data_IF_048507259283
#
_entry.id   IF_048507259283
#
_cell.length_a   1.000
_cell.length_b   1.000
_cell.length_c   1.000
_cell.angle_alpha   90.00
_cell.angle_beta   90.00
_cell.angle_gamma   90.00
#
_symmetry.space_group_name_H-M   'P 1'
#
loop_
_entity.id
_entity.type
_entity.pdbx_description
1 polymer ?
#
# COMPACT_ATOMS: atom_id res chain seq x y z
N UNK A 1 47.94 18.67 -10.19
CA UNK A 1 48.72 18.97 -8.91
C UNK A 1 48.02 18.07 -7.79
N UNK A 2 49.21 17.67 -7.22
CA UNK A 2 48.81 16.71 -6.02
C UNK A 2 47.84 16.14 -5.71
N UNK A 3 48.04 14.46 -5.24
CA UNK A 3 48.19 13.78 -4.37
C UNK A 3 46.64 13.52 -3.42
N UNK A 4 46.60 12.95 -3.41
CA UNK A 4 46.95 11.58 -2.92
C UNK A 4 46.04 10.68 -3.15
N UNK A 5 46.60 9.21 -2.99
CA UNK A 5 45.72 7.97 -2.91
C UNK A 5 45.87 7.73 -1.14
N UNK A 6 44.61 6.05 -0.82
CA UNK A 6 45.03 5.20 -0.20
C UNK A 6 43.87 4.07 -0.35
N UNK A 7 44.32 3.13 -1.00
CA UNK A 7 43.17 1.56 -0.50
C UNK A 7 43.71 0.87 0.25
N UNK A 8 42.98 -0.19 0.82
CA UNK A 8 43.08 -0.99 1.13
C UNK A 8 43.09 -1.17 2.51
N UNK A 9 42.60 -2.28 3.44
CA UNK A 9 42.04 -2.91 3.27
C UNK A 9 40.74 -4.35 4.85
N UNK A 10 40.31 -5.00 4.50
CA UNK A 10 39.70 -5.88 5.54
C UNK A 10 40.98 -6.81 6.30
N UNK A 11 40.97 -7.00 7.43
CA UNK A 11 40.02 -8.72 7.73
C UNK A 11 40.00 -8.54 9.12
N UNK A 12 38.29 -9.55 9.06
CA UNK A 12 38.18 -10.01 10.16
C UNK A 12 38.64 -10.51 12.18
N UNK A 13 37.84 -11.49 12.62
CA UNK A 13 38.53 -12.22 13.94
C UNK A 13 38.13 -11.42 15.08
N UNK A 14 36.46 -11.89 16.19
CA UNK A 14 37.23 -11.91 17.28
C UNK A 14 35.65 -11.63 18.24
N UNK A 15 35.14 -12.70 18.29
CA UNK A 15 34.21 -13.06 19.48
C UNK A 15 34.74 -13.11 20.89
N UNK A 16 34.70 -12.71 21.54
CA UNK A 16 34.65 -13.40 23.53
C UNK A 16 33.58 -12.87 23.80
N UNK A 17 32.72 -13.79 24.46
CA UNK A 17 32.97 -15.10 25.74
C UNK A 17 32.31 -14.35 26.75
N UNK A 18 30.99 -15.02 27.56
CA UNK A 18 30.44 -14.81 28.14
C UNK A 18 31.36 -14.88 29.86
N UNK A 19 31.85 -14.56 30.32
CA UNK A 19 32.46 -14.30 31.78
C UNK A 19 31.45 -15.65 32.70
N UNK A 20 31.96 -16.60 32.94
CA UNK A 20 31.70 -17.57 33.87
C UNK A 20 32.32 -17.62 35.09
N UNK A 21 31.59 -17.22 36.16
CA UNK A 21 32.89 -16.94 37.69
C UNK A 21 32.00 -17.91 38.20
N UNK A 22 33.13 -19.04 38.61
CA UNK A 22 33.00 -19.89 39.47
C UNK A 22 33.36 -20.23 40.65
N UNK A 23 32.69 -19.99 42.18
CA UNK A 23 33.08 -19.36 43.01
C UNK A 23 33.93 -20.51 43.76
N UNK A 24 34.83 -19.79 44.90
CA UNK A 24 36.06 -19.92 45.40
C UNK A 24 35.30 -20.66 47.28
N UNK A 25 36.50 -21.46 46.83
CA UNK A 25 36.61 -22.87 48.58
C UNK A 25 36.14 -21.81 49.99
N UNK A 26 35.95 -22.80 50.45
CA UNK A 26 35.58 -23.60 51.97
C UNK A 26 36.53 -22.63 52.96
N UNK A 27 36.48 -22.48 54.12
CA UNK A 27 37.01 -22.70 55.32
C UNK A 27 36.10 -22.14 56.35
N UNK A 28 35.37 -23.13 57.13
CA UNK A 28 35.73 -23.89 58.33
C UNK A 28 36.14 -23.08 60.04
N UNK A 29 35.29 -23.26 60.57
CA UNK A 29 35.45 -22.99 61.65
C UNK A 29 34.38 -23.65 62.50
N UNK A 30 33.69 -23.99 63.69
CA UNK A 30 33.93 -24.65 64.89
C UNK A 30 33.03 -24.91 65.42
N UNK A 31 32.50 -26.02 66.01
CA UNK A 31 31.59 -27.05 66.89
C UNK A 31 30.38 -26.28 67.85
N UNK A 32 29.55 -26.91 67.78
CA UNK A 32 28.38 -26.67 68.95
C UNK A 32 26.84 -27.34 68.67
N UNK A 33 26.78 -27.97 68.88
CA UNK A 33 25.03 -28.60 68.35
C UNK A 33 24.60 -29.08 67.26
N UNK A 34 25.35 -29.56 66.54
CA UNK A 34 25.02 -30.55 65.06
C UNK A 34 23.37 -30.69 65.13
N UNK A 35 22.60 -29.66 64.38
CA UNK A 35 21.72 -30.28 64.43
C UNK A 35 21.52 -30.44 62.86
N UNK A 36 21.67 -31.28 62.40
CA UNK A 36 21.36 -31.38 60.81
C UNK A 36 20.02 -31.07 60.45
N UNK A 37 19.64 -30.28 59.68
CA UNK A 37 18.55 -29.80 59.29
C UNK A 37 17.91 -30.07 57.92
N UNK A 38 17.37 -30.47 58.02
CA UNK A 38 17.06 -31.57 56.25
C UNK A 38 15.47 -30.94 55.87
N UNK A 39 14.98 -30.65 54.67
CA UNK A 39 14.06 -29.70 54.33
C UNK A 39 13.44 -30.85 53.04
N UNK A 40 11.96 -31.12 53.26
CA UNK A 40 11.43 -32.02 52.55
C UNK A 40 10.78 -30.69 51.94
N UNK A 41 9.87 -31.24 50.62
CA UNK A 41 8.77 -30.35 49.28
C UNK A 41 7.05 -31.39 50.27
N UNK A 42 6.80 -30.77 50.34
CA UNK A 42 4.86 -31.15 51.06
C UNK A 42 4.34 -32.24 49.89
N UNK A 43 4.78 -31.74 49.01
CA UNK A 43 4.18 -32.80 47.76
C UNK A 43 4.90 -34.29 47.73
N UNK A 44 5.95 -34.33 47.98
CA UNK A 44 7.08 -35.53 47.97
C UNK A 44 7.21 -36.44 49.25
N UNK A 45 6.80 -35.59 50.11
CA UNK A 45 6.50 -36.37 51.90
C UNK A 45 4.78 -37.14 51.68
N UNK A 46 3.71 -36.42 51.36
CA UNK A 46 2.59 -36.59 50.52
C UNK A 46 2.63 -38.28 49.76
N UNK A 47 3.18 -37.69 48.43
CA UNK A 47 3.69 -38.81 47.65
C UNK A 47 4.20 -40.47 48.59
N UNK A 48 5.24 -40.27 49.39
CA UNK A 48 5.84 -41.07 50.13
C UNK A 48 5.11 -41.90 50.90
N UNK A 49 4.12 -41.36 51.80
CA UNK A 49 3.36 -41.80 52.81
C UNK A 49 2.04 -42.35 51.60
N UNK A 50 1.56 -41.89 50.65
CA UNK A 50 1.05 -42.11 49.44
C UNK A 50 1.00 -44.33 49.42
N UNK A 51 2.17 -44.15 49.47
CA UNK A 51 3.16 -45.55 48.49
C UNK A 51 3.11 -46.74 49.99
N UNK A 52 2.68 -46.10 51.32
CA UNK A 52 2.64 -46.64 52.43
C UNK A 52 3.73 -47.12 53.09
N UNK A 53 5.20 -46.19 52.91
CA UNK A 53 6.17 -45.87 53.53
C UNK A 53 5.88 -45.25 55.16
N UNK A 54 6.30 -45.81 56.23
CA UNK A 54 6.48 -44.87 57.26
C UNK A 54 7.17 -43.52 56.92
N UNK A 55 6.77 -42.75 57.95
CA UNK A 55 7.56 -41.50 58.29
C UNK A 55 9.13 -41.25 58.60
N UNK A 56 8.88 -42.07 59.59
CA UNK A 56 10.36 -42.41 60.05
C UNK A 56 11.34 -42.88 58.91
N UNK A 57 10.83 -44.20 57.64
CA UNK A 57 11.61 -44.60 56.51
C UNK A 57 12.08 -43.68 55.59
N UNK A 58 11.08 -42.10 55.65
CA UNK A 58 11.19 -41.37 54.61
C UNK A 58 11.84 -40.13 55.15
N UNK A 59 11.53 -39.67 56.42
CA UNK A 59 13.16 -38.84 56.89
C UNK A 59 14.21 -39.64 56.82
N UNK A 60 14.51 -40.43 57.42
CA UNK A 60 16.01 -40.95 56.99
C UNK A 60 16.63 -41.24 55.51
N UNK A 61 15.39 -41.48 54.58
CA UNK A 61 15.67 -41.43 53.31
C UNK A 61 16.45 -40.20 52.47
N UNK A 62 15.58 -39.08 53.26
CA UNK A 62 16.20 -37.37 53.40
C UNK A 62 17.41 -37.54 54.07
N UNK A 63 17.48 -37.62 55.13
CA UNK A 63 19.07 -37.88 55.90
C UNK A 63 20.46 -38.51 54.83
N UNK A 64 19.70 -39.40 54.34
CA UNK A 64 20.57 -40.17 53.60
C UNK A 64 20.84 -39.51 52.10
N UNK A 65 20.38 -38.36 51.81
CA UNK A 65 20.48 -37.66 50.95
C UNK A 65 19.78 -37.82 50.04
N UNK A 66 18.59 -38.40 49.59
CA UNK A 66 17.74 -38.58 48.75
C UNK A 66 17.13 -37.17 48.19
N UNK A 67 16.93 -36.86 47.38
CA UNK A 67 15.87 -35.85 46.66
C UNK A 67 14.48 -35.97 46.35
N UNK A 68 14.23 -36.78 45.27
CA UNK A 68 13.24 -37.77 44.47
C UNK A 68 13.15 -38.53 45.15
N UNK A 69 11.31 -38.75 44.49
CA UNK A 69 10.38 -39.92 44.98
C UNK A 69 10.99 -41.01 44.43
N UNK A 70 11.34 -41.22 42.93
CA UNK A 70 12.12 -42.66 42.80
C UNK A 70 13.29 -43.04 43.76
N UNK A 71 14.29 -41.69 44.03
CA UNK A 71 15.43 -42.26 45.03
C UNK A 71 14.87 -42.58 46.64
N UNK A 72 14.08 -41.86 46.86
CA UNK A 72 13.37 -42.46 48.17
C UNK A 72 13.10 -43.94 47.91
N UNK A 73 11.95 -43.73 46.97
CA UNK A 73 11.37 -45.74 47.56
C UNK A 73 12.37 -46.69 47.43
N UNK A 74 13.44 -46.35 46.34
CA UNK A 74 14.39 -47.12 45.78
C UNK A 74 15.44 -47.48 47.40
N UNK A 75 15.88 -46.37 47.97
CA UNK A 75 16.35 -46.62 49.68
C UNK A 75 15.60 -47.31 50.25
N UNK A 76 14.23 -46.90 50.10
CA UNK A 76 13.61 -47.90 51.36
C UNK A 76 13.34 -48.86 51.52
N UNK A 77 13.31 -49.70 49.89
CA UNK A 77 12.96 -50.84 49.54
C UNK A 77 14.56 -51.11 49.79
N UNK A 78 15.80 -51.56 49.34
CA UNK A 78 17.09 -51.44 49.64
C UNK A 78 16.82 -52.31 50.68
N UNK A 79 16.50 -51.20 51.77
CA UNK A 79 16.30 -51.32 53.43
C UNK A 79 15.30 -52.22 54.10
N UNK A 80 14.50 -52.47 53.44
CA UNK A 80 13.00 -53.20 53.58
C UNK A 80 13.57 -54.70 54.45
N UNK A 81 13.02 -54.76 56.01
CA UNK A 81 13.90 -55.59 56.78
C UNK A 81 14.80 -55.44 57.97
N UNK A 82 15.70 -54.37 57.78
CA UNK A 82 16.53 -53.82 59.01
C UNK A 82 15.37 -52.80 59.83
N UNK A 83 15.45 -53.67 61.30
CA UNK A 83 14.77 -53.39 62.07
C UNK A 83 15.15 -51.76 62.98
N UNK A 84 16.02 -51.02 62.19
CA UNK A 84 16.05 -49.75 62.57
C UNK A 84 15.78 -48.81 61.68
N UNK A 85 14.91 -49.08 60.26
CA UNK A 85 14.21 -48.24 59.66
C UNK A 85 12.79 -47.53 60.31
N UNK A 86 12.29 -48.03 61.08
CA UNK A 86 10.89 -47.92 61.54
C UNK A 86 11.40 -46.95 63.05
N UNK A 87 12.66 -47.13 63.58
CA UNK A 87 12.92 -46.51 64.39
C UNK A 87 12.98 -44.73 64.56
N UNK A 88 12.66 -44.65 65.69
CA UNK A 88 12.36 -42.77 65.37
C UNK A 88 14.39 -42.09 65.48
N UNK A 89 14.14 -40.85 64.27
CA UNK A 89 15.33 -40.49 63.75
C UNK A 89 15.81 -40.09 65.72
N UNK A 90 17.46 -40.11 65.59
CA UNK A 90 18.07 -39.21 66.70
C UNK A 90 17.62 -38.13 67.28
N UNK A 91 17.54 -37.88 68.55
CA UNK A 91 17.35 -36.53 68.54
C UNK A 91 17.58 -35.17 68.44
N UNK A 92 18.98 -35.26 68.02
CA UNK A 92 19.33 -33.92 67.00
C UNK A 92 18.93 -33.57 65.52
N UNK A 93 18.54 -34.56 64.89
CA UNK A 93 18.16 -34.64 63.17
C UNK A 93 16.54 -34.12 63.05
N UNK A 94 16.58 -33.02 62.64
CA UNK A 94 15.31 -32.66 62.38
C UNK A 94 14.95 -32.22 60.97
N UNK A 95 14.23 -32.79 60.48
CA UNK A 95 13.30 -32.95 59.06
C UNK A 95 12.26 -31.41 58.73
N UNK A 96 12.09 -30.43 58.28
CA UNK A 96 11.55 -29.33 57.65
C UNK A 96 10.82 -29.84 56.92
N UNK A 97 9.50 -30.03 57.06
CA UNK A 97 8.14 -29.56 55.72
C UNK A 97 8.04 -28.72 55.33
N UNK A 98 8.64 -27.82 53.80
CA UNK A 98 7.99 -27.01 53.28
C UNK A 98 6.71 -27.05 52.31
N UNK A 99 5.72 -26.62 53.53
CA UNK A 99 4.73 -26.23 53.29
C UNK A 99 4.64 -24.92 52.02
N UNK A 100 4.49 -24.83 50.62
CA UNK A 100 3.73 -23.80 50.24
C UNK A 100 2.77 -22.95 50.70
N UNK A 101 2.72 -21.46 51.47
CA UNK A 101 2.12 -20.93 51.56
C UNK A 101 0.98 -20.75 50.91
N UNK A 102 0.12 -21.08 51.01
CA UNK A 102 -1.53 -20.48 50.21
C UNK A 102 -1.29 -19.45 50.21
N UNK A 103 -0.91 -18.04 49.37
CA UNK A 103 -1.69 -17.02 49.37
C UNK A 103 -3.33 -16.97 49.68
N UNK A 104 -3.75 -16.13 50.45
CA UNK A 104 -5.38 -16.02 50.88
C UNK A 104 -6.01 -15.50 49.51
N UNK A 105 -7.14 -15.93 49.39
CA UNK A 105 -7.90 -15.99 47.54
C UNK A 105 -7.96 -13.99 47.53
N UNK A 106 -8.05 -13.24 48.28
CA UNK A 106 -8.17 -11.98 47.91
C UNK A 106 -6.74 -11.45 47.64
N UNK A 107 -5.77 -11.79 48.01
CA UNK A 107 -4.33 -11.38 47.47
C UNK A 107 -3.91 -11.98 46.42
N UNK A 108 -4.65 -13.04 45.88
CA UNK A 108 -4.33 -13.82 44.91
C UNK A 108 -4.81 -12.90 44.15
N UNK A 109 -6.67 -12.25 43.94
CA UNK A 109 -6.98 -11.53 43.12
C UNK A 109 -6.19 -10.13 42.66
N UNK A 110 -6.02 -9.42 43.69
CA UNK A 110 -5.46 -8.63 44.07
C UNK A 110 -4.05 -8.35 43.11
N UNK A 111 -3.71 -9.22 43.10
CA UNK A 111 -2.26 -9.64 41.91
C UNK A 111 -2.49 -9.77 40.43
N UNK A 112 -3.69 -10.24 40.46
CA UNK A 112 -4.93 -10.94 39.32
C UNK A 112 -4.84 -9.42 38.23
N UNK A 113 -5.10 -8.50 39.49
CA UNK A 113 -5.77 -7.09 38.61
C UNK A 113 -4.77 -6.74 38.53
N UNK A 114 -3.50 -6.03 39.34
CA UNK A 114 -2.43 -5.94 38.99
C UNK A 114 -1.91 -5.89 37.87
N UNK A 115 -1.83 -7.18 37.72
CA UNK A 115 -0.93 -8.10 36.29
C UNK A 115 -2.16 -7.70 35.05
N UNK A 116 -3.29 -7.84 35.08
CA UNK A 116 -3.77 -7.41 33.84
C UNK A 116 -3.99 -6.26 33.58
N UNK A 117 -3.57 -5.08 34.61
CA UNK A 117 -4.08 -3.56 34.43
C UNK A 117 -2.26 -3.22 34.03
N UNK A 118 -1.26 -3.82 34.15
CA UNK A 118 0.10 -4.05 33.43
C UNK A 118 -0.14 -4.15 32.15
N UNK A 119 -0.73 -5.24 31.72
CA UNK A 119 -0.83 -6.28 30.34
C UNK A 119 -1.81 -5.41 29.50
N UNK A 120 -2.84 -4.82 29.82
CA UNK A 120 -3.55 -3.73 29.58
C UNK A 120 -3.06 -2.31 28.76
N UNK A 121 -1.86 -1.80 30.35
CA UNK A 121 -1.18 -0.39 29.80
C UNK A 121 -0.19 -0.58 29.04
N UNK A 122 0.24 -1.84 28.37
CA UNK A 122 1.93 -2.46 27.77
C UNK A 122 0.92 -2.54 26.11
N UNK A 123 -0.15 -3.03 26.18
CA UNK A 123 -0.84 -3.13 24.99
C UNK A 123 -1.19 -1.85 24.38
N UNK A 124 -1.74 -0.59 25.26
CA UNK A 124 -2.08 0.66 24.82
C UNK A 124 -1.15 1.63 24.56
N UNK A 125 0.01 1.57 25.44
CA UNK A 125 1.48 2.01 24.76
C UNK A 125 1.97 1.20 23.57
N UNK A 126 1.96 0.10 23.17
CA UNK A 126 2.16 -0.56 22.32
C UNK A 126 1.53 0.22 20.60
N UNK A 127 0.04 -0.09 21.34
CA UNK A 127 -0.86 0.61 20.19
C UNK A 127 -0.72 1.79 20.09
N UNK A 128 -0.38 2.80 20.71
CA UNK A 128 0.04 4.29 20.62
C UNK A 128 1.13 4.24 19.70
N UNK A 129 2.44 3.50 19.86
CA UNK A 129 3.58 3.31 19.38
C UNK A 129 3.59 3.26 17.72
N UNK A 130 2.42 2.28 17.73
CA UNK A 130 2.31 1.31 16.13
C UNK A 130 1.72 2.84 15.58
N UNK A 131 0.49 3.52 15.77
CA UNK A 131 0.09 4.45 15.47
C UNK A 131 0.83 5.81 15.21
N UNK A 132 1.81 6.07 16.10
CA UNK A 132 3.08 7.25 16.05
C UNK A 132 3.71 6.66 14.66
N UNK A 133 4.23 5.11 14.87
CA UNK A 133 5.19 4.80 13.20
C UNK A 133 4.29 5.06 12.23
N UNK A 134 2.74 4.71 12.45
CA UNK A 134 2.43 4.92 11.10
C UNK A 134 2.28 6.06 10.13
N UNK A 135 1.86 6.96 11.46
CA UNK A 135 1.94 8.73 11.23
C UNK A 135 2.88 9.04 10.94
N UNK A 136 4.07 8.98 11.18
CA UNK A 136 5.52 9.27 10.84
C UNK A 136 5.84 8.94 9.16
N UNK A 137 5.47 7.30 9.17
CA UNK A 137 5.66 6.97 7.78
C UNK A 137 4.71 7.62 6.80
N UNK A 138 3.64 8.26 7.06
CA UNK A 138 2.41 8.84 6.03
C UNK A 138 2.77 10.25 6.19
N UNK A 139 3.27 10.47 6.96
CA UNK A 139 3.99 12.01 6.82
C UNK A 139 5.34 12.33 6.22
N UNK A 140 6.52 11.10 6.62
CA UNK A 140 7.41 11.06 5.64
C UNK A 140 7.12 10.84 3.80
N UNK A 141 5.96 10.31 3.63
CA UNK A 141 5.38 9.81 2.40
C UNK A 141 5.04 11.09 2.08
N UNK A 142 4.19 11.78 2.65
CA UNK A 142 3.49 13.15 2.41
C UNK A 142 4.42 14.66 2.13
N UNK A 143 5.39 14.46 2.81
CA UNK A 143 7.05 15.28 2.66
C UNK A 143 7.33 15.09 1.23
N UNK A 144 7.68 13.84 0.89
CA UNK A 144 8.42 13.30 -0.32
C UNK A 144 7.75 13.61 -1.40
N UNK A 145 6.54 13.86 -1.41
CA UNK A 145 5.45 14.01 -2.82
C UNK A 145 5.72 15.51 -2.50
N UNK A 146 5.52 16.06 -1.77
CA UNK A 146 5.28 17.52 -1.75
C UNK A 146 6.63 18.51 -2.34
N UNK A 147 7.99 17.68 -1.55
CA UNK A 147 9.27 17.97 -1.87
C UNK A 147 9.16 17.61 -3.53
N UNK A 148 9.38 16.71 -4.02
CA UNK A 148 8.93 16.01 -5.27
C UNK A 148 8.32 17.14 -6.15
N UNK A 149 7.17 17.93 -5.97
CA UNK A 149 6.08 18.22 -6.69
C UNK A 149 7.01 19.95 -6.73
N UNK A 150 7.88 20.32 -5.50
CA UNK A 150 8.24 21.72 -5.38
C UNK A 150 9.39 21.31 -6.39
N UNK A 151 10.06 20.39 -6.52
CA UNK A 151 11.44 20.67 -7.19
C UNK A 151 10.45 20.19 -8.76
N UNK A 152 9.34 19.74 -9.24
CA UNK A 152 9.10 19.26 -10.77
C UNK A 152 8.18 21.07 -10.99
N UNK A 153 7.74 21.58 -9.66
CA UNK A 153 7.14 23.22 -10.53
C UNK A 153 8.62 23.91 -10.89
N UNK A 154 9.40 23.54 -9.89
CA UNK A 154 10.52 24.89 -10.32
C UNK A 154 11.38 24.57 -11.72
N UNK A 155 11.60 23.36 -11.95
CA UNK A 155 12.00 22.69 -13.25
C UNK A 155 11.01 23.29 -14.35
N UNK A 156 9.49 22.93 -14.10
CA UNK A 156 8.40 23.56 -15.30
C UNK A 156 8.39 25.29 -15.18
N UNK A 157 8.53 25.90 -14.06
CA UNK A 157 9.26 27.11 -14.55
C UNK A 157 10.16 27.41 -15.03
N UNK A 158 11.51 26.76 -14.72
CA UNK A 158 12.94 27.16 -15.45
C UNK A 158 12.78 26.99 -16.72
N UNK A 159 12.14 25.66 -17.45
CA UNK A 159 11.74 25.35 -18.55
C UNK A 159 10.72 26.39 -19.92
N UNK A 160 9.77 27.15 -18.69
CA UNK A 160 8.88 27.56 -19.35
C UNK A 160 9.82 29.09 -20.15
N UNK A 161 10.11 29.74 -18.36
CA UNK A 161 11.51 30.52 -18.44
C UNK A 161 12.49 30.74 -19.86
N UNK A 162 13.34 29.30 -20.24
CA UNK A 162 14.11 29.41 -20.96
C UNK A 162 13.36 29.16 -22.49
N UNK A 163 12.18 29.02 -22.64
CA UNK A 163 11.58 29.05 -24.09
C UNK A 163 10.81 30.52 -24.55
N UNK A 164 10.65 30.68 -22.96
CA UNK A 164 10.02 32.21 -23.41
C UNK A 164 11.45 33.17 -23.88
N UNK A 165 13.08 32.85 -23.20
CA UNK A 165 13.67 33.79 -23.52
C UNK A 165 14.04 33.14 -25.40
N UNK A 166 14.28 31.92 -25.13
CA UNK A 166 14.84 31.88 -26.31
C UNK A 166 13.64 32.20 -27.81
N UNK A 167 12.34 32.14 -27.45
CA UNK A 167 11.46 32.86 -28.32
C UNK A 167 11.80 34.52 -28.37
N UNK A 168 12.08 35.01 -27.44
CA UNK A 168 11.96 36.29 -27.33
C UNK A 168 13.56 36.85 -28.48
N UNK A 169 14.68 36.17 -28.38
CA UNK A 169 16.06 35.89 -29.12
C UNK A 169 15.19 35.61 -30.62
N UNK A 170 14.60 35.09 -30.73
CA UNK A 170 14.32 34.43 -32.33
C UNK A 170 13.43 35.53 -32.34
N UNK A 171 12.44 36.39 -32.04
CA UNK A 171 11.86 37.44 -32.85
C UNK A 171 12.47 38.34 -32.68
N UNK A 172 13.33 38.32 -31.83
CA UNK A 172 14.62 39.95 -31.77
C UNK A 172 15.42 39.49 -33.18
N UNK A 173 15.64 38.49 -33.88
CA UNK A 173 16.91 38.16 -34.80
C UNK A 173 16.12 38.12 -35.79
N UNK A 174 14.58 37.81 -35.80
CA UNK A 174 13.77 37.76 -37.11
C UNK A 174 13.12 39.24 -37.42
N UNK A 175 13.37 40.52 -35.89
CA UNK A 175 13.35 41.69 -36.26
C UNK A 175 14.91 42.49 -37.09
N UNK A 176 15.74 41.86 -37.19
CA UNK A 176 17.15 42.72 -36.81
C UNK A 176 17.27 41.48 -38.70
N UNK A 177 17.08 40.68 -38.94
CA UNK A 177 16.96 40.70 -40.12
C UNK A 177 15.85 41.38 -41.33
N UNK A 178 14.60 41.29 -41.03
CA UNK A 178 13.43 41.31 -41.75
C UNK A 178 14.02 43.37 -41.93
N UNK A 179 14.21 43.98 -40.74
CA UNK A 179 14.68 45.23 -41.02
C UNK A 179 15.56 45.66 -42.30
N UNK A 180 17.02 44.75 -42.17
CA UNK A 180 17.95 44.74 -42.96
C UNK A 180 17.50 44.34 -44.24
N UNK A 181 16.49 43.20 -44.29
CA UNK A 181 15.92 43.59 -45.90
C UNK A 181 15.30 44.82 -46.30
N UNK A 182 14.26 45.17 -45.59
CA UNK A 182 13.78 46.33 -46.35
C UNK A 182 14.91 47.51 -46.38
N UNK A 183 15.74 47.78 -45.73
CA UNK A 183 17.10 48.47 -45.99
C UNK A 183 17.47 48.40 -46.90
N UNK A 184 17.83 47.20 -47.38
CA UNK A 184 18.70 46.61 -48.67
C UNK A 184 17.40 46.98 -49.99
N UNK A 185 16.38 46.92 -49.72
CA UNK A 185 15.40 47.04 -50.57
C UNK A 185 14.97 48.66 -50.81
N UNK A 186 15.88 49.85 -49.73
CA UNK A 186 15.50 51.17 -49.88
C UNK A 186 16.41 51.38 -50.69
N UNK A 187 17.98 51.23 -50.27
CA UNK A 187 19.43 51.40 -50.50
C UNK A 187 19.15 51.18 -52.29
N UNK A 188 18.51 50.22 -53.04
CA UNK A 188 18.63 49.69 -54.12
C UNK A 188 17.59 51.11 -54.72
N UNK A 189 16.97 51.50 -53.91
CA UNK A 189 15.85 52.43 -54.76
C UNK A 189 16.62 53.84 -54.72
N UNK A 190 18.04 53.89 -54.22
CA UNK A 190 18.95 54.83 -54.10
C UNK A 190 18.60 56.05 -52.73
N UNK A 191 18.17 55.77 -51.68
CA UNK A 191 18.07 56.09 -50.40
C UNK A 191 19.47 55.96 -49.92
N UNK A 192 19.75 57.10 -48.95
CA UNK A 192 21.20 56.60 -48.48
C UNK A 192 20.89 55.85 -46.95
N UNK A 193 22.12 55.48 -46.77
CA UNK A 193 22.20 53.95 -45.55
C UNK A 193 21.54 54.40 -44.43
N UNK A 194 21.36 55.17 -43.52
CA UNK A 194 20.70 55.91 -42.82
C UNK A 194 19.69 56.40 -42.94
N UNK A 195 19.11 56.94 -43.73
CA UNK A 195 17.45 57.15 -44.49
C UNK A 195 17.06 55.73 -44.60
N UNK A 196 17.62 54.87 -45.52
CA UNK A 196 16.83 53.55 -45.38
C UNK A 196 16.97 52.67 -44.30
N UNK A 197 17.75 52.61 -43.57
CA UNK A 197 17.56 52.05 -41.99
C UNK A 197 16.35 52.68 -41.23
N UNK A 198 16.29 54.03 -41.01
CA UNK A 198 15.74 54.99 -40.49
C UNK A 198 14.07 54.30 -40.86
N UNK A 199 13.94 54.65 -42.61
CA UNK A 199 12.46 53.92 -43.03
C UNK A 199 11.90 53.04 -42.59
N UNK A 200 13.25 52.06 -42.98
CA UNK A 200 12.66 50.33 -42.13
C UNK A 200 12.54 49.86 -41.32
N UNK A 201 12.87 50.67 -39.79
CA UNK A 201 12.39 50.35 -39.11
C UNK A 201 10.83 50.92 -38.81
N UNK A 202 10.20 52.41 -39.18
CA UNK A 202 9.25 52.35 -39.62
C UNK A 202 7.80 52.26 -40.19
N UNK A 203 8.51 51.54 -41.44
CA UNK A 203 7.87 50.32 -42.24
C UNK A 203 7.68 49.16 -41.58
N UNK A 204 8.43 48.63 -40.54
CA UNK A 204 8.56 47.23 -39.83
C UNK A 204 7.32 47.66 -38.89
N UNK A 205 7.62 48.61 -38.14
CA UNK A 205 6.77 48.78 -36.99
C UNK A 205 5.19 49.39 -37.44
N UNK A 206 5.03 49.95 -38.53
CA UNK A 206 3.73 50.06 -39.23
C UNK A 206 3.30 48.81 -39.68
N UNK A 207 4.19 48.07 -40.31
CA UNK A 207 3.30 46.38 -40.76
C UNK A 207 2.77 45.95 -39.27
N UNK A 208 3.70 45.94 -38.37
CA UNK A 208 3.19 45.22 -36.94
C UNK A 208 1.98 45.58 -36.71
N UNK A 209 1.71 46.97 -36.29
CA UNK A 209 0.87 47.83 -35.96
C UNK A 209 -0.56 47.60 -36.84
N UNK A 210 -0.55 47.65 -38.01
CA UNK A 210 -1.42 47.21 -38.87
C UNK A 210 -1.80 45.31 -38.78
N UNK A 211 -0.35 44.34 -38.46
CA UNK A 211 -1.00 42.91 -38.50
C UNK A 211 -1.59 42.96 -36.84
N UNK A 212 -1.46 43.80 -36.05
CA UNK A 212 -1.71 43.32 -34.65
C UNK A 212 -3.72 44.24 -34.39
N UNK A 213 -3.72 45.09 -35.27
CA UNK A 213 -4.91 45.48 -35.88
C UNK A 213 -5.98 44.56 -36.17
N UNK A 214 -5.36 43.89 -37.77
CA UNK A 214 -5.76 42.77 -38.25
C UNK A 214 -6.26 41.46 -37.41
N UNK A 215 -5.51 41.04 -36.40
CA UNK A 215 -5.47 39.99 -35.73
C UNK A 215 -6.32 40.75 -34.35
N UNK A 216 -6.19 41.96 -34.04
CA UNK A 216 -7.53 41.90 -33.03
C UNK A 216 -9.10 42.11 -33.71
N UNK A 217 -9.01 42.90 -35.17
CA UNK A 217 -10.59 42.66 -35.69
C UNK A 217 -10.65 40.97 -36.17
N UNK A 218 -9.86 40.23 -36.63
CA UNK A 218 -10.27 39.01 -36.95
C UNK A 218 -10.31 37.89 -35.42
N UNK A 219 -10.35 38.58 -34.12
CA UNK A 219 -10.06 38.12 -33.26
C UNK A 219 -12.01 38.81 -32.67
N UNK A 220 -11.74 39.55 -33.01
CA UNK A 220 -13.47 40.55 -32.80
C UNK A 220 -14.46 39.91 -33.85
N UNK A 221 -13.80 39.39 -35.07
CA UNK A 221 -15.24 38.64 -35.57
C UNK A 221 -15.22 37.14 -35.26
N UNK A 222 -14.21 36.53 -34.85
CA UNK A 222 -14.32 35.06 -33.59
C UNK A 222 -15.05 35.32 -32.61
N UNK A 223 -15.17 36.30 -32.22
CA UNK A 223 -16.42 36.48 -30.69
C UNK A 223 -17.50 36.64 -31.04
N UNK A 224 -17.57 37.97 -32.46
CA UNK A 224 -19.38 37.80 -32.73
C UNK A 224 -19.91 36.72 -33.19
N UNK A 225 -18.76 35.72 -33.98
CA UNK A 225 -19.29 34.75 -34.15
C UNK A 225 -19.89 33.62 -32.95
N UNK A 226 -19.44 34.33 -32.05
CA UNK A 226 -20.13 34.25 -30.34
C UNK A 226 -20.78 34.60 -30.03
N UNK A 227 -21.63 34.48 -29.51
CA UNK A 227 -22.82 34.98 -28.89
C UNK A 227 -23.86 36.12 -29.03
N UNK A 228 -25.20 35.99 -28.77
CA UNK A 228 -25.69 35.18 -27.93
C UNK A 228 -27.79 34.91 -28.21
N UNK A 229 -27.99 33.65 -27.88
CA UNK A 229 -29.03 33.23 -27.33
C UNK A 229 -29.13 33.58 -26.45
N UNK A 230 -30.35 34.09 -25.56
CA UNK A 230 -30.86 35.30 -24.64
C UNK A 230 -29.69 35.16 -23.12
N UNK A 231 -29.82 36.77 -22.74
CA UNK A 231 -28.58 36.61 -21.65
C UNK A 231 -28.90 35.49 -20.11
N UNK A 232 -28.00 34.92 -19.71
CA UNK A 232 -27.78 35.19 -18.37
C UNK A 232 -26.24 35.80 -18.18
N UNK A 233 -26.37 36.68 -17.08
CA UNK A 233 -25.29 37.81 -16.90
C UNK A 233 -24.24 36.79 -15.84
N UNK A 234 -22.90 37.25 -16.57
CA UNK A 234 -21.88 36.65 -15.46
C UNK A 234 -22.13 36.97 -13.97
N UNK A 235 -21.98 35.68 -13.60
CA UNK A 235 -21.11 35.79 -12.01
C UNK A 235 -20.28 34.54 -11.80
N UNK A 236 -19.07 34.46 -11.61
CA UNK A 236 -18.26 33.61 -11.07
C UNK A 236 -19.24 32.47 -10.14
N UNK A 237 -19.35 31.16 -10.42
CA UNK A 237 -18.78 29.93 -10.11
C UNK A 237 -19.16 28.65 -10.47
N UNK A 238 -18.63 27.49 -10.40
CA UNK A 238 -18.53 26.51 -11.26
C UNK A 238 -19.95 26.10 -11.50
N UNK A 239 -20.08 26.51 -12.43
CA UNK A 239 -21.09 25.92 -13.60
C UNK A 239 -21.17 24.35 -13.65
N UNK A 240 -21.94 23.35 -12.93
CA UNK A 240 -22.90 22.19 -12.84
C UNK A 240 -23.21 22.28 -14.30
N UNK A 241 -21.84 21.28 -15.44
CA UNK A 241 -22.57 20.83 -16.34
C UNK A 241 -24.08 19.73 -16.38
N UNK A 242 -25.01 20.39 -16.62
CA UNK A 242 -26.35 19.67 -16.55
C UNK A 242 -26.33 18.62 -17.95
N UNK A 243 -25.72 19.22 -18.66
CA UNK A 243 -25.37 18.48 -19.83
C UNK A 243 -24.48 16.82 -20.10
N UNK A 244 -23.59 16.93 -18.32
CA UNK A 244 -23.00 15.61 -18.19
C UNK A 244 -24.11 14.87 -17.26
N UNK A 245 -24.55 15.50 -16.77
CA UNK A 245 -25.59 14.97 -15.21
C UNK A 245 -26.34 14.31 -16.42
N UNK A 246 -27.00 15.25 -17.44
CA UNK A 246 -28.09 14.30 -18.38
C UNK A 246 -27.56 13.24 -19.49
N UNK A 247 -26.16 13.57 -19.48
CA UNK A 247 -25.68 12.51 -20.56
C UNK A 247 -25.69 10.96 -19.49
N UNK A 248 -25.21 11.54 -18.60
CA UNK A 248 -24.77 10.38 -17.55
C UNK A 248 -26.30 9.62 -17.27
N UNK A 249 -27.42 10.05 -16.95
CA UNK A 249 -29.05 9.87 -16.77
C UNK A 249 -28.75 9.13 -18.19
N UNK A 250 -28.76 9.51 -19.47
CA UNK A 250 -29.33 9.03 -20.80
C UNK A 250 -27.94 8.00 -21.43
N UNK A 251 -26.69 7.62 -20.65
CA UNK A 251 -26.23 6.52 -20.57
C UNK A 251 -26.67 5.30 -19.93
N UNK A 252 -27.13 5.57 -18.71
CA UNK A 252 -27.99 4.87 -18.03
C UNK A 252 -28.77 4.71 -18.08
N UNK A 253 -29.95 5.22 -19.17
CA UNK A 253 -30.94 4.48 -19.61
C UNK A 253 -30.88 3.56 -20.68
N UNK A 254 -29.92 4.28 -21.27
CA UNK A 254 -29.11 3.14 -22.85
C UNK A 254 -28.87 1.59 -22.14
N UNK A 255 -27.72 1.57 -21.13
CA UNK A 255 -27.69 0.40 -20.52
C UNK A 255 -28.43 -0.10 -19.99
N UNK A 256 -29.32 0.26 -19.39
CA UNK A 256 -30.66 -0.72 -18.91
C UNK A 256 -31.44 -1.37 -19.95
N UNK A 257 -31.77 -0.51 -21.30
CA UNK A 257 -32.09 -0.89 -22.45
C UNK A 257 -31.87 -2.15 -22.82
N UNK A 258 -29.97 -1.73 -23.28
CA UNK A 258 -29.54 -2.69 -23.49
C UNK A 258 -29.37 -4.10 -22.57
N UNK A 259 -29.88 -4.10 -21.54
CA UNK A 259 -29.86 -5.10 -20.57
C UNK A 259 -31.11 -5.86 -20.23
N UNK A 260 -32.01 -5.02 -20.31
CA UNK A 260 -33.13 -5.69 -20.26
C UNK A 260 -33.89 -6.11 -21.51
N UNK A 261 -33.40 -6.42 -22.39
CA UNK A 261 -33.91 -7.06 -23.83
C UNK A 261 -33.74 -8.54 -23.82
N UNK A 262 -33.84 -9.29 -24.70
CA UNK A 262 -33.58 -11.01 -24.77
C UNK A 262 -31.64 -11.26 -25.01
N UNK A 263 -31.33 -11.95 -23.88
CA UNK A 263 -30.02 -12.44 -24.17
C UNK A 263 -29.63 -12.60 -25.78
N UNK A 264 -28.64 -12.17 -26.28
CA UNK A 264 -28.24 -12.38 -27.81
C UNK A 264 -28.03 -13.69 -27.83
N UNK A 265 -28.65 -14.75 -28.65
CA UNK A 265 -28.20 -16.03 -29.61
C UNK A 265 -26.51 -16.35 -29.84
N UNK A 266 -26.38 -15.25 -30.36
CA UNK A 266 -24.94 -15.49 -31.45
C UNK A 266 -24.09 -14.44 -30.76
N UNK A 267 -22.90 -15.41 -30.61
CA UNK A 267 -21.43 -14.12 -30.59
C UNK A 267 -21.11 -13.90 -31.67
N UNK A 268 -21.03 -14.14 -33.02
CA UNK A 268 -20.33 -14.63 -34.15
C UNK A 268 -20.84 -13.23 -34.79
N UNK A 269 -21.48 -12.73 -34.56
CA UNK A 269 -22.85 -12.08 -35.53
C UNK A 269 -22.51 -10.64 -34.74
N UNK A 270 -22.47 -10.78 -33.27
CA UNK A 270 -22.19 -9.44 -33.11
C UNK A 270 -20.63 -8.88 -33.43
N UNK A 271 -19.79 -9.41 -33.31
CA UNK A 271 -18.44 -9.48 -33.58
C UNK A 271 -18.59 -8.77 -34.95
N UNK A 272 -18.67 -8.94 -35.82
CA UNK A 272 -19.23 -9.50 -37.40
C UNK A 272 -20.03 -7.31 -37.45
N UNK A 273 -20.48 -7.71 -36.67
CA UNK A 273 -21.69 -6.07 -36.75
C UNK A 273 -20.74 -5.02 -36.01
N UNK A 274 -19.84 -5.53 -35.30
CA UNK A 274 -18.56 -4.54 -34.88
C UNK A 274 -17.55 -4.12 -35.70
N UNK A 275 -17.45 -5.07 -36.78
CA UNK A 275 -16.37 -5.15 -38.16
C UNK A 275 -16.74 -4.03 -39.19
N UNK A 276 -18.32 -4.20 -38.88
CA UNK A 276 -19.52 -3.53 -40.64
C UNK A 276 -19.71 -2.24 -40.03
N UNK A 277 -19.65 -1.81 -38.99
CA UNK A 277 -20.71 -0.58 -38.38
C UNK A 277 -19.53 0.50 -38.46
N UNK A 278 -18.53 0.58 -37.80
CA UNK A 278 -17.74 1.43 -37.18
C UNK A 278 -16.11 1.34 -38.18
N UNK A 279 -15.96 2.60 -37.77
CA UNK A 279 -14.67 2.95 -38.38
C UNK A 279 -13.34 2.14 -38.15
N UNK A 280 -12.66 1.51 -38.58
CA UNK A 280 -10.92 0.27 -38.48
C UNK A 280 -10.38 0.94 -36.69
N UNK A 281 -10.38 1.98 -36.83
CA UNK A 281 -9.22 2.87 -35.35
C UNK A 281 -10.41 2.38 -34.57
N UNK A 282 -11.62 2.85 -34.25
CA UNK A 282 -12.28 2.82 -32.60
C UNK A 282 -12.64 0.96 -32.91
N UNK A 283 -12.57 0.39 -33.78
CA UNK A 283 -12.68 -1.12 -33.47
C UNK A 283 -11.63 -1.85 -33.04
N UNK A 284 -10.56 -1.35 -33.36
CA UNK A 284 -9.36 -1.82 -33.10
C UNK A 284 -9.21 -1.73 -31.51
N UNK A 285 -9.26 -0.25 -30.78
CA UNK A 285 -9.16 0.10 -29.57
C UNK A 285 -10.40 -0.26 -28.76
N UNK A 286 -11.75 -1.12 -29.38
CA UNK A 286 -12.76 -1.70 -28.70
C UNK A 286 -12.11 -3.24 -28.77
N UNK A 287 -11.72 -3.74 -29.71
CA UNK A 287 -11.12 -4.96 -29.47
C UNK A 287 -10.19 -5.31 -27.94
N UNK A 288 -8.98 -4.32 -28.62
CA UNK A 288 -7.70 -4.71 -27.57
C UNK A 288 -8.56 -4.20 -25.91
N UNK A 289 -9.10 -3.32 -25.72
CA UNK A 289 -9.64 -3.29 -24.52
C UNK A 289 -10.67 -4.37 -23.83
N UNK A 290 -11.37 -5.03 -25.07
CA UNK A 290 -12.28 -6.26 -24.56
C UNK A 290 -11.33 -7.49 -24.46
N UNK A 291 -10.71 -7.43 -25.02
CA UNK A 291 -9.12 -8.64 -24.47
C UNK A 291 -8.52 -8.69 -23.64
N UNK A 292 -8.27 -6.88 -23.41
CA UNK A 292 -7.49 -6.80 -22.34
C UNK A 292 -8.64 -7.20 -20.66
N UNK A 293 -9.82 -7.22 -20.53
CA UNK A 293 -10.65 -7.29 -19.64
C UNK A 293 -10.88 -8.92 -19.42
N UNK A 294 -11.05 -9.35 -20.75
CA UNK A 294 -11.52 -10.98 -20.71
C UNK A 294 -10.66 -11.94 -20.37
N UNK A 295 -9.32 -11.58 -21.15
CA UNK A 295 -7.99 -12.13 -20.61
C UNK A 295 -7.30 -11.99 -18.80
N UNK A 296 -7.74 -11.16 -18.62
CA UNK A 296 -7.60 -10.89 -17.01
C UNK A 296 -8.48 -11.65 -15.87
N UNK A 297 -9.50 -11.86 -16.62
CA UNK A 297 -10.37 -12.81 -16.09
C UNK A 297 -10.39 -14.05 -16.08
N UNK A 298 -9.71 -14.56 -17.80
CA UNK A 298 -9.29 -16.08 -18.01
C UNK A 298 -8.00 -15.91 -16.67
N UNK A 299 -6.95 -15.15 -16.51
CA UNK A 299 -5.82 -15.42 -16.22
C UNK A 299 -6.00 -15.75 -14.34
N UNK A 300 -7.25 -14.60 -13.57
CA UNK A 300 -6.98 -14.63 -12.76
C UNK A 300 -8.96 -14.88 -12.38
N UNK A 301 -9.49 -15.96 -12.48
CA UNK A 301 -10.91 -16.06 -12.43
C UNK A 301 -11.39 -15.94 -11.16
N UNK A 302 -10.17 -16.16 -10.38
CA UNK A 302 -11.41 -15.89 -8.77
C UNK A 302 -11.44 -14.51 -8.30
N UNK A 303 -11.12 -13.39 -9.07
CA UNK A 303 -10.74 -12.08 -8.34
C UNK A 303 -11.52 -11.18 -9.01
N UNK A 304 -12.21 -10.19 -7.92
CA UNK A 304 -13.68 -10.44 -7.87
C UNK A 304 -13.76 -8.21 -8.10
N UNK A 305 -12.15 -7.91 -8.70
CA UNK A 305 -11.96 -6.95 -9.02
C UNK A 305 -11.53 -6.98 -10.23
N UNK A 306 -11.24 -8.06 -11.13
CA UNK A 306 -11.26 -7.87 -12.12
C UNK A 306 -12.49 -8.52 -12.70
N UNK A 307 -13.61 -9.18 -12.05
CA UNK A 307 -15.01 -9.45 -12.79
C UNK A 307 -15.60 -8.68 -12.96
N UNK A 308 -15.16 -7.13 -11.97
CA UNK A 308 -15.75 -5.82 -11.52
C UNK A 308 -15.78 -4.85 -12.81
N UNK A 309 -16.45 -4.65 -13.73
CA UNK A 309 -16.21 -3.18 -14.37
C UNK A 309 -17.02 -1.80 -14.14
N UNK A 310 -16.30 -0.95 -13.74
CA UNK A 310 -16.95 0.22 -13.57
C UNK A 310 -16.84 0.81 -14.65
N UNK A 311 -18.54 1.20 -15.02
CA UNK A 311 -19.03 2.17 -16.33
C UNK A 311 -18.81 3.69 -16.39
N UNK A 312 -18.26 4.22 -15.61
CA UNK A 312 -17.26 5.58 -15.07
C UNK A 312 -16.02 5.60 -15.90
N UNK A 313 -15.72 4.11 -15.92
CA UNK A 313 -14.29 4.45 -16.74
C UNK A 313 -13.89 4.86 -17.62
N UNK A 314 -12.92 5.66 -18.11
CA UNK A 314 -12.78 6.38 -19.53
C UNK A 314 -12.80 5.44 -20.38
N UNK A 315 -11.82 4.42 -20.36
CA UNK A 315 -11.70 2.88 -21.12
C UNK A 315 -12.92 2.73 -21.83
N UNK A 316 -13.81 2.79 -20.53
CA UNK A 316 -15.26 2.00 -21.10
C UNK A 316 -16.13 3.06 -21.77
N UNK A 317 -16.22 4.07 -21.71
CA UNK A 317 -16.61 5.03 -21.98
C UNK A 317 -16.32 5.56 -23.31
N UNK A 318 -15.11 5.44 -23.71
CA UNK A 318 -14.50 5.84 -25.35
C UNK A 318 -14.53 4.91 -26.05
N UNK A 319 -14.37 3.48 -25.67
CA UNK A 319 -14.09 2.88 -26.39
C UNK A 319 -15.22 1.27 -26.43
N UNK A 320 -15.76 1.18 -25.58
CA UNK A 320 -17.18 0.08 -25.35
C UNK A 320 -18.17 0.44 -25.38
N UNK A 321 -18.56 1.97 -24.70
CA UNK A 321 -19.83 2.26 -24.52
C UNK A 321 -20.33 2.80 -25.97
N UNK A 322 -19.49 3.35 -26.94
CA UNK A 322 -20.43 4.33 -28.15
C UNK A 322 -20.57 2.80 -29.01
N UNK A 323 -20.37 1.32 -29.00
CA UNK A 323 -20.71 0.28 -29.41
C UNK A 323 -21.91 -0.71 -28.80
N UNK A 324 -22.90 -0.66 -29.04
CA UNK A 324 -23.70 -1.83 -28.64
C UNK A 324 -23.78 -3.19 -28.94
N UNK A 325 -22.63 -3.09 -29.82
CA UNK A 325 -22.44 -4.59 -29.92
C UNK A 325 -21.63 -5.24 -28.60
N UNK A 326 -20.85 -4.21 -28.94
CA UNK A 326 -19.78 -4.43 -27.69
C UNK A 326 -20.29 -4.57 -26.35
N UNK A 327 -21.47 -4.03 -26.00
CA UNK A 327 -21.83 -3.88 -24.58
C UNK A 327 -22.68 -5.26 -24.76
N UNK A 328 -23.61 -5.65 -25.64
CA UNK A 328 -23.93 -6.76 -26.02
C UNK A 328 -23.36 -8.41 -26.24
N UNK A 329 -22.08 -8.22 -26.04
CA UNK A 329 -20.71 -9.19 -26.30
C UNK A 329 -20.24 -9.80 -24.89
N UNK A 330 -19.90 -8.72 -24.19
CA UNK A 330 -20.40 -8.54 -22.65
C UNK A 330 -21.65 -9.36 -22.04
N UNK A 331 -22.77 -8.79 -21.81
CA UNK A 331 -23.58 -9.45 -21.41
C UNK A 331 -23.80 -10.75 -22.23
N UNK A 332 -23.95 -11.78 -23.31
CA UNK A 332 -23.36 -12.84 -23.90
C UNK A 332 -22.25 -13.40 -22.93
N UNK A 333 -21.61 -12.93 -22.63
CA UNK A 333 -20.09 -13.57 -21.30
C UNK A 333 -20.61 -13.85 -20.41
N UNK A 334 -21.94 -13.07 -19.78
CA UNK A 334 -22.44 -12.90 -18.69
C UNK A 334 -22.32 -12.16 -17.58
N UNK A 335 -21.92 -11.22 -18.42
CA UNK A 335 -21.62 -9.39 -17.48
C UNK A 335 -23.41 -9.10 -17.00
N UNK A 336 -23.35 -8.53 -15.60
CA UNK A 336 -24.68 -7.88 -15.70
C UNK A 336 -24.70 -7.20 -15.14
N UNK A 337 -25.09 -5.96 -14.67
CA UNK A 337 -25.88 -4.25 -13.95
C UNK A 337 -26.05 -4.56 -12.67
N UNK A 338 -24.64 -4.24 -11.98
CA UNK A 338 -25.36 -3.96 -10.83
C UNK A 338 -24.77 -2.60 -10.45
N UNK A 339 -26.00 -1.94 -9.67
CA UNK A 339 -25.40 -0.80 -9.02
C UNK A 339 -25.22 -0.77 -8.13
N UNK A 340 -24.10 0.04 -7.65
CA UNK A 340 -23.81 0.26 -6.15
C UNK A 340 -24.68 1.52 -5.44
N UNK A 341 -23.98 1.43 -4.03
CA UNK A 341 -24.62 2.07 -2.90
C UNK A 341 -24.67 3.79 -3.03
N UNK A 342 -23.89 4.22 -4.38
CA UNK A 342 -23.75 4.93 -4.25
C UNK A 342 -24.36 5.57 -6.46
N UNK A 343 -25.11 5.20 -6.60
CA UNK A 343 -25.49 4.99 -7.72
C UNK A 343 -24.47 4.92 -8.96
N UNK A 344 -23.50 4.79 -8.77
CA UNK A 344 -22.39 4.06 -9.69
C UNK A 344 -22.78 2.84 -10.55
N UNK A 345 -23.50 2.97 -11.78
CA UNK A 345 -23.38 1.56 -12.47
C UNK A 345 -22.08 1.15 -12.64
N UNK A 346 -22.15 -0.39 -12.30
CA UNK A 346 -20.72 -1.50 -12.51
C UNK A 346 -21.10 -2.74 -13.66
N UNK A 347 -20.95 -2.93 -13.96
CA UNK A 347 -21.02 -4.25 -14.22
C UNK A 347 -19.80 -6.06 -14.06
N UNK A 348 -20.85 -6.48 -13.06
CA UNK A 348 -20.48 -7.34 -12.85
C UNK A 348 -20.66 -9.07 -13.49
N UNK A 349 -19.23 -10.08 -13.21
CA UNK A 349 -19.57 -11.09 -14.22
C UNK A 349 -19.92 -12.37 -12.55
N UNK A 350 -21.17 -12.19 -12.49
CA UNK A 350 -21.27 -13.43 -11.46
C UNK A 350 -20.81 -14.53 -11.89
N UNK A 351 -20.98 -15.12 -13.27
CA UNK A 351 -21.30 -16.56 -13.40
C UNK A 351 -20.07 -16.54 -14.41
N UNK A 352 -18.72 -16.88 -14.04
CA UNK A 352 -17.73 -17.56 -15.07
C UNK A 352 -17.99 -18.88 -15.64
N UNK A 353 -18.48 -18.38 -16.65
CA UNK A 353 -18.22 -19.31 -17.88
C UNK A 353 -16.89 -19.31 -18.54
N UNK A 354 -15.83 -20.08 -18.19
CA UNK A 354 -14.67 -20.30 -18.86
C UNK A 354 -14.70 -20.41 -20.93
N UNK A 355 -15.63 -21.55 -20.92
CA UNK A 355 -15.85 -21.54 -22.09
C UNK A 355 -16.52 -21.02 -23.38
N UNK A 356 -17.44 -19.91 -22.41
CA UNK A 356 -17.72 -18.27 -23.41
C UNK A 356 -16.58 -17.32 -23.07
N UNK A 357 -16.14 -17.13 -22.44
CA UNK A 357 -14.96 -16.25 -22.29
C UNK A 357 -13.63 -16.88 -23.32
N UNK A 358 -13.43 -17.89 -23.81
CA UNK A 358 -12.74 -17.97 -24.38
C UNK A 358 -13.05 -17.84 -26.25
N UNK A 359 -14.41 -18.41 -25.82
CA UNK A 359 -15.23 -18.18 -27.23
C UNK A 359 -15.03 -16.78 -27.90
N UNK A 360 -14.97 -16.00 -27.09
CA UNK A 360 -15.14 -14.53 -27.15
C UNK A 360 -13.90 -14.25 -27.89
N UNK A 361 -12.90 -14.58 -26.76
CA UNK A 361 -11.52 -13.98 -27.21
C UNK A 361 -11.17 -14.59 -28.92
N UNK A 362 -11.43 -15.95 -29.13
CA UNK A 362 -11.25 -16.51 -30.16
C UNK A 362 -11.98 -15.71 -31.34
N UNK A 363 -12.82 -15.49 -31.20
CA UNK A 363 -13.83 -14.44 -32.06
C UNK A 363 -13.20 -13.00 -31.92
N UNK A 364 -12.86 -12.48 -31.25
CA UNK A 364 -11.39 -10.87 -31.34
C UNK A 364 -10.42 -11.30 -32.26
N UNK A 365 -9.99 -12.22 -32.18
CA UNK A 365 -8.90 -12.43 -32.95
C UNK A 365 -7.55 -12.04 -32.59
N UNK A 366 -6.58 -12.32 -32.77
CA UNK A 366 -4.86 -11.49 -33.07
C UNK A 366 -4.84 -10.63 -33.79
N UNK A 367 -5.24 -9.25 -33.84
CA UNK A 367 -4.57 -8.46 -34.20
C UNK A 367 -3.39 -7.55 -33.28
#
# INVERSE_FOLDING_TARGET
MSSEERETEAPNVGEPAALVKLPAEISSSSEGSDSDTYTISQSLFDALVARGFSENAIKKSIVAGCIDEATCTQWIQMHEGHAELDTALEDGVKVIIKAKRVLTEAEREAKVMELQERVRRNKEEERLELQRKERERLEMGRRMVRMKNEMEEVRRKMNVEEAQRENAADLEAKRRVKIQIIADRLERKGHTRDEALALAEKEFEQAAEKARAEAAEKLKKLQETQVPAPRATLSSDGAWNLSAITAASRTQNMLEGLFAGEVPACAPTLVDGMRKRTPADRTGECVRTLRLILGNIIADPFDTKKRTLRVSTKAFRDSILPLDEAVQLLRWCGFDLSTDTADNQTLCLTTVVMRRLHQALALLGNE
#
